data_IF_620653314737
#
_entry.id   IF_620653314737
#
_cell.length_a   1.000
_cell.length_b   1.000
_cell.length_c   1.000
_cell.angle_alpha   90.00
_cell.angle_beta   90.00
_cell.angle_gamma   90.00
#
_symmetry.space_group_name_H-M   'P 1'
#
loop_
_entity.id
_entity.type
_entity.pdbx_description
1 polymer ?
#
# COMPACT_ATOMS: atom_id res chain seq x y z
N UNK A 1 19.55 6.18 -0.41
CA UNK A 1 20.00 5.61 0.15
C UNK A 1 20.12 6.73 1.90
N UNK A 2 19.30 6.59 3.25
CA UNK A 2 19.58 7.85 3.81
C UNK A 2 20.57 7.12 4.87
N UNK A 3 21.82 7.47 5.28
CA UNK A 3 23.01 6.49 6.17
C UNK A 3 22.38 6.91 7.23
N UNK A 4 22.06 5.72 7.76
CA UNK A 4 21.81 5.17 9.15
C UNK A 4 22.85 4.49 9.56
N UNK A 5 24.11 5.44 10.20
CA UNK A 5 24.85 4.73 11.38
C UNK A 5 24.56 3.58 11.62
N UNK A 6 25.58 2.66 10.97
CA UNK A 6 25.31 1.01 10.47
C UNK A 6 24.22 0.11 10.14
N UNK A 7 23.61 0.77 10.33
CA UNK A 7 21.93 -0.45 9.62
C UNK A 7 21.28 0.59 7.91
N UNK A 8 22.02 -0.18 7.07
CA UNK A 8 21.14 0.21 5.78
C UNK A 8 23.08 0.56 5.28
N UNK A 9 23.70 0.55 5.23
CA UNK A 9 25.56 0.82 4.48
C UNK A 9 25.18 -0.29 3.55
N UNK A 10 24.93 -1.36 3.96
CA UNK A 10 24.99 -2.41 3.04
C UNK A 10 23.90 -2.74 2.02
N UNK A 11 22.47 -1.84 2.47
CA UNK A 11 21.75 -1.99 1.36
C UNK A 11 21.77 -1.66 -0.01
N UNK A 12 21.84 -2.13 -0.92
CA UNK A 12 21.78 -1.80 -2.34
C UNK A 12 20.97 -3.26 -3.10
N UNK A 13 21.00 -3.37 -4.54
CA UNK A 13 19.98 -3.92 -4.90
C UNK A 13 20.05 -5.06 -5.25
N UNK A 14 21.17 -5.75 -4.97
CA UNK A 14 21.32 -7.23 -4.93
C UNK A 14 20.89 -7.29 -3.93
N UNK A 15 21.18 -6.75 -2.36
CA UNK A 15 21.09 -7.66 -1.23
C UNK A 15 19.27 -7.50 -0.60
N UNK A 16 18.16 -6.54 -1.84
CA UNK A 16 17.33 -6.54 -1.83
C UNK A 16 16.76 -7.86 -2.52
N UNK A 17 17.14 -8.54 -3.64
CA UNK A 17 17.22 -9.25 -4.31
C UNK A 17 17.16 -10.37 -3.62
N UNK A 18 18.03 -10.90 -2.60
CA UNK A 18 18.41 -11.64 -2.03
C UNK A 18 17.31 -12.10 -1.24
N UNK A 19 16.71 -10.62 -0.14
CA UNK A 19 15.92 -10.66 0.52
C UNK A 19 14.34 -10.95 0.14
N UNK A 20 14.35 -10.43 -1.12
CA UNK A 20 13.03 -10.84 -1.48
C UNK A 20 12.78 -12.36 -2.30
N UNK A 21 14.08 -12.80 -2.75
CA UNK A 21 14.00 -13.94 -3.03
C UNK A 21 13.83 -15.17 -1.69
N UNK A 22 14.39 -14.87 -0.71
CA UNK A 22 14.37 -15.54 0.92
C UNK A 22 12.59 -15.25 1.02
N UNK A 23 12.09 -14.17 1.42
CA UNK A 23 10.73 -13.80 1.35
C UNK A 23 10.16 -14.99 0.81
N UNK A 24 9.78 -14.89 -0.97
CA UNK A 24 9.00 -15.81 -1.59
C UNK A 24 9.52 -17.16 -1.18
N UNK A 25 10.80 -18.12 -0.47
CA UNK A 25 10.98 -19.18 -0.15
C UNK A 25 10.39 -19.78 1.06
N UNK A 26 10.48 -18.26 2.12
CA UNK A 26 9.86 -18.53 3.67
C UNK A 26 7.92 -18.37 3.43
N UNK A 27 7.68 -17.70 2.52
CA UNK A 27 6.36 -17.65 2.42
C UNK A 27 5.65 -18.58 1.74
N UNK A 28 4.54 -18.80 2.70
CA UNK A 28 3.40 -20.49 2.37
C UNK A 28 2.43 -19.63 1.42
N UNK A 29 2.22 -20.94 0.91
CA UNK A 29 1.25 -20.63 -0.25
C UNK A 29 -0.01 -20.12 0.38
N UNK A 30 -0.63 -18.88 -0.38
CA UNK A 30 -1.43 -18.05 0.21
C UNK A 30 -1.17 -17.37 1.09
N UNK A 31 -0.06 -17.08 1.81
CA UNK A 31 0.56 -15.91 2.39
C UNK A 31 1.16 -15.01 1.63
N UNK A 32 0.83 -13.50 2.89
CA UNK A 32 0.70 -12.56 1.93
C UNK A 32 2.24 -11.25 2.33
N UNK A 33 2.62 -10.58 1.52
CA UNK A 33 3.75 -9.74 2.14
C UNK A 33 3.35 -8.79 1.76
N UNK A 34 3.46 -7.27 2.79
CA UNK A 34 3.14 -5.90 2.24
C UNK A 34 4.66 -5.47 2.36
N UNK A 35 5.08 -4.23 1.45
CA UNK A 35 6.38 -4.16 0.97
C UNK A 35 5.68 -2.39 0.71
N UNK A 36 6.63 -1.59 1.79
CA UNK A 36 6.35 0.07 2.41
C UNK A 36 7.67 0.50 1.47
N UNK A 37 7.69 1.12 0.97
CA UNK A 37 8.54 1.39 -0.09
C UNK A 37 7.76 3.19 -0.25
N UNK A 38 9.44 4.40 -0.70
CA UNK A 38 9.51 5.27 -1.91
C UNK A 38 10.68 5.70 -2.41
N UNK A 39 10.61 6.45 -3.10
CA UNK A 39 11.55 6.82 -4.14
C UNK A 39 12.26 8.08 -3.41
N UNK A 40 13.75 7.47 -3.61
CA UNK A 40 14.72 8.50 -3.34
C UNK A 40 14.48 9.57 -4.38
N UNK A 41 14.96 10.82 -4.19
CA UNK A 41 15.46 11.77 -5.18
C UNK A 41 16.72 12.10 -5.53
N UNK A 42 16.95 11.66 -6.65
CA UNK A 42 18.66 11.77 -7.08
C UNK A 42 18.74 13.01 -8.22
N UNK A 43 19.73 13.67 -8.29
CA UNK A 43 19.81 15.07 -9.23
C UNK A 43 18.83 15.27 -9.69
N UNK A 44 17.59 15.61 -8.82
CA UNK A 44 16.45 16.26 -9.25
C UNK A 44 15.43 15.44 -9.49
N UNK A 45 15.50 14.31 -9.98
CA UNK A 45 14.92 12.54 -10.27
C UNK A 45 14.00 11.70 -9.19
N UNK A 46 13.30 11.27 -9.71
CA UNK A 46 12.83 9.99 -8.78
C UNK A 46 13.60 8.76 -8.93
N UNK A 47 14.30 7.97 -8.26
CA UNK A 47 14.98 6.67 -9.09
C UNK A 47 14.22 6.00 -9.37
N UNK A 48 12.95 5.92 -8.90
CA UNK A 48 11.43 4.56 -10.01
C UNK A 48 12.38 3.34 -8.71
N UNK A 49 12.70 3.30 -7.63
CA UNK A 49 13.34 1.97 -6.98
C UNK A 49 11.81 1.76 -6.80
N UNK A 50 10.92 2.38 -5.95
CA UNK A 50 9.74 1.37 -5.66
C UNK A 50 8.45 0.75 -6.17
N UNK A 51 8.82 1.47 -8.20
CA UNK A 51 8.34 0.56 -9.06
C UNK A 51 9.10 -0.79 -9.49
N UNK A 52 10.87 -0.67 -9.31
CA UNK A 52 11.88 -1.62 -9.46
C UNK A 52 11.75 -2.24 -8.48
N UNK A 53 11.01 -2.26 -7.62
CA UNK A 53 11.22 -3.28 -6.38
C UNK A 53 10.26 -3.98 -6.85
N UNK A 54 8.70 -3.62 -7.11
CA UNK A 54 7.58 -4.26 -7.07
C UNK A 54 7.28 -5.16 -8.37
N UNK A 55 8.13 -5.03 -9.42
CA UNK A 55 8.42 -5.47 -10.40
C UNK A 55 9.32 -6.58 -10.36
N UNK A 56 10.39 -6.69 -9.53
CA UNK A 56 10.95 -8.05 -9.16
C UNK A 56 10.24 -8.59 -8.53
N UNK A 57 9.28 -8.54 -7.53
CA UNK A 57 8.79 -9.13 -6.50
C UNK A 57 7.83 -9.74 -7.71
N UNK A 58 7.19 -9.37 -8.53
CA UNK A 58 6.86 -10.39 -9.46
C UNK A 58 7.76 -10.76 -10.09
N UNK A 59 8.36 -10.71 -10.51
CA UNK A 59 9.01 -11.78 -11.46
C UNK A 59 10.20 -13.23 -10.60
N UNK A 60 10.20 -12.60 -9.14
CA UNK A 60 10.44 -14.19 -8.27
C UNK A 60 9.35 -15.07 -8.17
N UNK A 61 7.78 -14.46 -8.76
CA UNK A 61 6.53 -15.24 -8.51
C UNK A 61 5.56 -14.62 -7.32
N UNK A 62 5.41 -13.60 -7.12
CA UNK A 62 4.68 -13.22 -6.15
C UNK A 62 3.62 -12.29 -7.15
N UNK A 63 2.23 -12.56 -6.66
CA UNK A 63 1.26 -12.09 -7.18
C UNK A 63 1.29 -10.54 -6.52
N UNK A 64 0.89 -9.74 -7.22
CA UNK A 64 0.41 -7.88 -7.06
C UNK A 64 -0.60 -7.84 -6.84
N UNK A 65 -1.31 -7.62 -5.65
CA UNK A 65 -2.95 -7.79 -5.36
C UNK A 65 -3.13 -6.55 -5.22
N UNK A 66 -2.52 -5.69 -4.40
CA UNK A 66 -2.81 -4.22 -4.27
C UNK A 66 -2.31 -3.50 -4.46
N UNK A 67 -2.25 -1.62 -4.45
CA UNK A 67 -1.15 -0.73 -4.98
C UNK A 67 -1.84 0.05 -3.74
N UNK A 68 -1.57 -0.02 -2.60
CA UNK A 68 -2.10 0.50 -1.25
C UNK A 68 -1.32 1.49 -0.97
N UNK A 69 -2.09 3.35 -0.33
CA UNK A 69 -1.17 4.40 0.01
C UNK A 69 -1.15 4.46 1.08
N UNK A 70 -0.03 4.57 2.23
CA UNK A 70 0.07 5.26 3.04
C UNK A 70 0.59 6.34 3.07
N UNK A 71 -0.86 7.65 3.43
CA UNK A 71 -0.45 8.87 3.28
C UNK A 71 -0.94 9.35 4.53
N UNK A 72 0.78 10.24 4.80
CA UNK A 72 0.96 11.09 6.15
C UNK A 72 -0.11 12.20 6.45
N UNK A 73 -0.35 11.97 7.52
CA UNK A 73 -0.73 13.49 8.46
C UNK A 73 0.28 14.79 8.11
N UNK A 74 1.12 14.12 8.60
CA UNK A 74 2.63 15.48 9.25
C UNK A 74 3.23 14.99 8.33
N UNK A 75 3.75 15.39 7.11
CA UNK A 75 4.70 15.23 6.38
C UNK A 75 5.41 16.38 6.85
N UNK A 76 7.08 16.19 6.67
CA UNK A 76 8.17 17.06 7.03
C UNK A 76 7.88 18.07 5.03
N UNK A 77 7.52 19.10 5.42
CA UNK A 77 7.61 20.02 4.24
C UNK A 77 9.12 19.98 3.66
N UNK A 78 9.13 20.13 1.93
CA UNK A 78 10.38 19.75 1.34
C UNK A 78 10.30 21.11 0.65
N UNK A 79 11.87 22.11 1.55
CA UNK A 79 11.64 23.49 1.20
C UNK A 79 12.91 23.68 -0.42
N UNK A 80 12.23 24.33 -1.26
CA UNK A 80 13.08 24.29 -2.57
C UNK A 80 13.46 23.68 -3.65
N UNK A 81 12.07 22.55 -3.77
CA UNK A 81 11.95 21.38 -5.43
C UNK A 81 11.23 22.44 -5.88
N UNK A 82 11.10 21.57 -6.99
CA UNK A 82 9.97 22.11 -8.02
C UNK A 82 9.08 21.09 -8.28
N UNK A 83 8.84 20.89 -7.42
CA UNK A 83 7.72 19.62 -7.54
C UNK A 83 7.23 19.75 -6.24
N UNK A 84 5.96 19.08 -5.76
CA UNK A 84 4.99 19.06 -4.59
C UNK A 84 5.49 18.47 -3.67
N UNK A 85 5.13 18.17 -2.10
CA UNK A 85 5.30 17.67 -0.92
C UNK A 85 5.56 16.18 -1.34
N UNK A 86 6.40 15.66 -1.25
CA UNK A 86 5.76 14.12 -0.96
C UNK A 86 5.06 13.26 0.53
N UNK A 87 3.83 13.54 0.51
CA UNK A 87 2.94 12.64 1.12
C UNK A 87 2.94 11.61 1.86
N UNK A 88 3.02 10.79 1.00
CA UNK A 88 2.62 9.67 0.92
C UNK A 88 3.86 8.42 0.83
N UNK A 89 3.45 7.02 0.68
CA UNK A 89 4.22 6.07 0.51
C UNK A 89 3.47 4.94 0.23
N UNK A 90 4.28 4.18 -1.30
CA UNK A 90 3.45 3.36 -1.41
C UNK A 90 3.26 1.66 -0.34
N UNK A 91 2.21 1.11 -0.61
CA UNK A 91 2.43 -0.30 0.22
C UNK A 91 1.86 -0.93 -0.92
N UNK A 92 3.29 -2.34 -1.61
CA UNK A 92 2.60 -3.09 -2.27
C UNK A 92 1.84 -4.38 -1.55
N UNK A 93 1.14 -5.13 -2.04
CA UNK A 93 0.28 -5.87 -1.18
C UNK A 93 0.50 -7.37 -2.05
N UNK A 94 1.49 -7.98 -1.74
CA UNK A 94 1.90 -9.38 -2.45
C UNK A 94 0.93 -10.55 -1.99
N UNK A 95 1.01 -11.89 -2.40
CA UNK A 95 1.30 -13.08 -2.08
C UNK A 95 1.72 -14.05 -2.95
N UNK A 96 1.73 -14.85 -2.01
CA UNK A 96 2.07 -16.17 -2.85
C UNK A 96 1.01 -16.94 -3.09
N UNK A 97 0.65 -17.47 -4.80
CA UNK A 97 -0.64 -17.64 -5.45
C UNK A 97 -1.72 -16.91 -5.07
N UNK A 98 -2.65 -17.86 -4.54
CA UNK A 98 -4.41 -16.87 -4.04
C UNK A 98 -4.06 -16.55 -2.52
N UNK A 99 -4.37 -15.30 -2.32
CA UNK A 99 -4.49 -15.30 -0.56
C UNK A 99 -5.50 -16.21 0.36
N UNK A 100 -4.99 -16.49 1.08
CA UNK A 100 -5.65 -17.47 2.08
C UNK A 100 -7.49 -16.71 2.70
N UNK A 101 -6.39 -16.30 3.50
CA UNK A 101 -7.77 -14.78 4.32
C UNK A 101 -7.47 -13.18 3.75
N UNK A 102 -8.62 -12.41 4.18
CA UNK A 102 -8.65 -11.78 4.00
C UNK A 102 -9.86 -10.91 5.12
N UNK A 103 -9.70 -10.31 5.90
CA UNK A 103 -10.15 -9.82 7.08
C UNK A 103 -10.48 -8.08 6.87
N UNK A 104 -11.49 -7.76 5.86
CA UNK A 104 -11.46 -6.45 5.55
C UNK A 104 -11.59 -5.17 6.74
N UNK A 105 -10.64 -4.01 6.99
CA UNK A 105 -11.14 -3.46 7.62
C UNK A 105 -12.09 -2.44 7.24
N UNK A 106 -12.89 -2.16 8.56
CA UNK A 106 -14.34 -2.00 7.84
C UNK A 106 -14.51 -0.17 8.47
N UNK A 107 -15.26 0.32 7.77
CA UNK A 107 -15.92 1.62 8.19
C UNK A 107 -17.01 2.44 8.08
N UNK A 108 -17.36 3.40 8.66
CA UNK A 108 -18.61 3.99 8.61
C UNK A 108 -19.08 4.28 7.41
N UNK A 109 -20.36 3.99 6.86
CA UNK A 109 -20.61 4.66 5.68
C UNK A 109 -21.05 5.88 5.59
N UNK A 110 -20.74 7.29 5.09
CA UNK A 110 -21.39 8.35 5.24
C UNK A 110 -22.86 8.36 5.02
N UNK A 111 -23.41 7.42 3.67
CA UNK A 111 -24.71 7.29 3.28
C UNK A 111 -25.46 6.25 3.91
N UNK A 112 -25.13 6.01 4.80
CA UNK A 112 -26.13 4.62 5.89
C UNK A 112 -27.29 5.00 5.59
N UNK A 113 -28.17 3.73 5.53
CA UNK A 113 -30.16 3.48 5.50
C UNK A 113 -30.40 4.80 4.22
N UNK A 114 -29.35 5.17 3.62
CA UNK A 114 -29.93 5.64 2.53
C UNK A 114 -30.49 5.10 0.97
N UNK A 115 -31.42 5.36 0.56
CA UNK A 115 -32.01 4.20 -1.07
C UNK A 115 -31.03 4.96 -1.75
N UNK A 116 -30.78 3.87 -2.92
CA UNK A 116 -29.43 4.45 -3.75
C UNK A 116 -30.04 3.45 -5.03
N UNK A 117 -30.57 4.63 -5.95
CA UNK A 117 -30.78 3.89 -7.38
C UNK A 117 -30.27 3.79 -8.29
N UNK A 118 -29.60 2.86 -8.63
CA UNK A 118 -28.13 2.84 -9.71
C UNK A 118 -28.51 2.36 -10.97
N UNK A 119 -28.48 3.03 -12.21
CA UNK A 119 -29.07 2.64 -13.36
C UNK A 119 -27.57 2.39 -14.21
N UNK A 120 -27.64 0.92 -13.60
CA UNK A 120 -26.66 0.19 -14.67
C UNK A 120 -26.37 0.23 -16.23
N UNK A 121 -25.82 0.49 -17.06
CA UNK A 121 -25.86 0.00 -18.75
C UNK A 121 -25.08 -1.28 -18.36
N UNK A 122 -25.88 -2.17 -18.80
CA UNK A 122 -25.12 -3.91 -19.08
C UNK A 122 -23.77 -3.12 -20.56
N UNK A 123 -23.22 -3.48 -20.25
CA UNK A 123 -22.14 -3.34 -21.82
C UNK A 123 -21.57 -4.77 -22.15
N UNK A 124 -22.87 -5.30 -23.29
CA UNK A 124 -23.03 -5.92 -24.47
C UNK A 124 -24.59 -6.83 -24.13
N UNK A 125 -25.37 -5.81 -24.76
CA UNK A 125 -26.59 -6.35 -24.92
C UNK A 125 -27.97 -5.42 -25.29
N UNK A 126 -28.60 -5.48 -26.41
CA UNK A 126 -29.82 -4.78 -26.63
C UNK A 126 -30.83 -4.47 -25.34
N UNK A 127 -30.90 -3.50 -25.38
CA UNK A 127 -32.40 -2.78 -24.57
C UNK A 127 -32.19 -3.27 -23.44
N UNK A 128 -31.25 -3.41 -22.14
CA UNK A 128 -31.76 -3.65 -20.47
C UNK A 128 -31.30 -2.63 -19.54
N UNK A 129 -31.81 -1.62 -19.28
CA UNK A 129 -31.15 -0.36 -18.36
C UNK A 129 -31.73 -1.33 -16.81
N UNK A 130 -31.36 -1.89 -16.47
CA UNK A 130 -31.62 -2.49 -15.19
C UNK A 130 -31.71 -1.43 -13.88
N UNK A 131 -32.59 -1.00 -13.25
CA UNK A 131 -32.97 -0.29 -12.40
C UNK A 131 -32.58 -1.27 -10.95
N UNK A 132 -31.52 -1.04 -10.17
CA UNK A 132 -31.72 -1.61 -9.14
C UNK A 132 -31.43 -0.54 -7.86
N UNK A 133 -32.50 -1.11 -6.74
CA UNK A 133 -32.24 0.27 -5.39
C UNK A 133 -32.10 -0.90 -4.31
N UNK A 134 -31.31 -0.12 -3.83
CA UNK A 134 -30.89 -1.09 -2.90
C UNK A 134 -30.37 -0.57 -1.60
N UNK A 135 -30.70 -0.52 -0.34
CA UNK A 135 -29.81 0.00 1.39
C UNK A 135 -28.89 0.16 1.19
N UNK A 136 -28.26 1.43 1.22
CA UNK A 136 -26.67 1.47 1.48
C UNK A 136 -26.10 0.99 2.87
N UNK A 137 -25.23 -0.36 2.65
CA UNK A 137 -25.20 -0.55 4.03
C UNK A 137 -24.32 0.79 4.82
N UNK A 138 -24.40 -0.24 6.40
CA UNK A 138 -23.89 0.88 7.26
C UNK A 138 -22.44 0.80 7.57
N UNK A 139 -22.34 -0.16 6.71
CA UNK A 139 -20.24 -0.31 6.73
C UNK A 139 -19.86 -0.61 5.50
N UNK A 140 -18.40 0.38 5.51
CA UNK A 140 -17.90 -0.04 4.03
C UNK A 140 -16.63 -0.87 4.29
N UNK A 141 -16.11 -1.07 3.32
CA UNK A 141 -15.02 -1.98 3.50
C UNK A 141 -13.82 -0.34 3.30
N UNK A 142 -12.52 -0.67 4.08
CA UNK A 142 -12.01 0.86 4.27
C UNK A 142 -11.15 0.91 2.63
N UNK A 143 -10.87 2.15 2.26
CA UNK A 143 -9.98 2.11 0.91
C UNK A 143 -8.66 1.90 1.26
N UNK A 144 -8.42 1.79 -0.10
CA UNK A 144 -6.59 1.27 -0.05
C UNK A 144 -5.26 2.40 0.08
N UNK A 145 -6.50 3.96 0.63
CA UNK A 145 -5.26 4.62 1.16
C UNK A 145 -6.00 5.12 2.50
N UNK A 146 -4.48 4.90 3.09
CA UNK A 146 -4.71 4.78 4.68
C UNK A 146 -4.09 6.30 5.23
N UNK A 147 -4.95 6.98 6.04
CA UNK A 147 -4.33 7.86 6.60
C UNK A 147 -3.82 8.05 8.00
N UNK A 148 -2.86 8.06 7.79
CA UNK A 148 -1.80 7.43 9.21
C UNK A 148 -0.63 8.24 9.40
N UNK A 149 -0.49 9.20 10.68
CA UNK A 149 0.33 9.67 11.04
C UNK A 149 1.92 9.18 11.01
N UNK A 150 2.86 9.86 10.85
CA UNK A 150 4.20 9.48 10.93
C UNK A 150 4.49 9.39 12.36
N UNK A 151 4.98 8.09 12.72
CA UNK A 151 5.33 7.68 13.93
C UNK A 151 6.53 9.10 14.84
N UNK A 152 6.20 9.64 16.05
CA UNK A 152 6.55 10.38 16.90
C UNK A 152 7.84 9.43 17.46
N UNK A 153 9.71 9.94 16.72
CA UNK A 153 10.72 9.94 17.38
C UNK A 153 10.73 9.67 18.93
N UNK A 154 10.98 8.79 19.65
CA UNK A 154 11.40 8.87 20.90
C UNK A 154 11.93 7.69 21.00
N UNK A 155 13.06 7.20 20.30
CA UNK A 155 14.19 6.63 19.96
C UNK A 155 15.78 7.15 18.91
N UNK A 156 16.70 6.52 19.56
CA UNK A 156 17.56 6.98 18.54
C UNK A 156 17.34 6.48 16.57
N UNK A 157 16.44 5.81 16.49
CA UNK A 157 16.15 5.49 14.98
C UNK A 157 15.39 6.75 14.17
N UNK A 158 16.53 7.46 13.26
CA UNK A 158 15.53 8.74 12.87
C UNK A 158 14.43 8.51 12.04
N UNK A 159 13.79 7.06 11.95
CA UNK A 159 12.90 7.14 10.86
C UNK A 159 11.77 5.41 11.56
N UNK A 160 10.97 5.97 12.48
CA UNK A 160 10.34 4.83 13.34
C UNK A 160 9.11 4.53 12.10
N UNK A 161 9.04 3.87 11.95
CA UNK A 161 7.70 3.20 11.33
C UNK A 161 6.43 3.45 12.20
N UNK A 162 5.49 3.49 11.67
CA UNK A 162 4.13 3.51 12.31
C UNK A 162 3.65 2.23 12.73
N UNK A 163 3.21 1.72 13.99
CA UNK A 163 3.31 0.20 14.17
C UNK A 163 1.73 -0.12 13.85
N UNK A 164 0.73 1.37 13.93
CA UNK A 164 -0.56 0.82 13.48
C UNK A 164 -0.44 0.32 11.89
N UNK A 165 0.42 0.69 10.92
CA UNK A 165 0.58 0.25 9.70
C UNK A 165 0.19 -1.57 10.01
N UNK A 166 1.76 -1.86 10.38
CA UNK A 166 1.83 -2.99 10.76
C UNK A 166 0.89 -3.84 11.08
N UNK A 167 0.08 -3.02 12.82
CA UNK A 167 -1.17 -4.32 13.17
C UNK A 167 -2.32 -3.98 12.26
N UNK A 168 -2.82 -3.06 11.34
CA UNK A 168 -4.15 -3.36 10.50
C UNK A 168 -3.64 -4.34 9.47
N UNK A 169 -2.11 -4.42 8.86
CA UNK A 169 -2.47 -5.23 7.52
C UNK A 169 -2.23 -6.47 8.46
N UNK A 170 -1.54 -6.28 9.84
CA UNK A 170 -1.67 -8.13 10.32
C UNK A 170 -2.65 -8.98 10.74
N UNK A 171 -4.06 -7.90 10.99
CA UNK A 171 -4.87 -8.18 11.29
C UNK A 171 -6.17 -8.45 10.07
N UNK A 172 -5.65 -7.90 9.03
CA UNK A 172 -6.73 -8.09 7.53
C UNK A 172 -6.32 -9.05 6.93
#
# INVERSE_FOLDING_TARGET
LRKYNGIGDTWNHETFKEIVNELYRVTKEGGVVVWVVNDKTENGTKTGTSFKQALYFMEVGFNLNDTMIWKKTNPMPVVKQPRYNPVFEYMFVFSKGTPKTFNPIMEPCKCAGQLYDSTCKNMGGENGRTHKTFNVNKEKVKSNIWVIAVAQNKTSHPAVFPIQIAIDHIRS
#
